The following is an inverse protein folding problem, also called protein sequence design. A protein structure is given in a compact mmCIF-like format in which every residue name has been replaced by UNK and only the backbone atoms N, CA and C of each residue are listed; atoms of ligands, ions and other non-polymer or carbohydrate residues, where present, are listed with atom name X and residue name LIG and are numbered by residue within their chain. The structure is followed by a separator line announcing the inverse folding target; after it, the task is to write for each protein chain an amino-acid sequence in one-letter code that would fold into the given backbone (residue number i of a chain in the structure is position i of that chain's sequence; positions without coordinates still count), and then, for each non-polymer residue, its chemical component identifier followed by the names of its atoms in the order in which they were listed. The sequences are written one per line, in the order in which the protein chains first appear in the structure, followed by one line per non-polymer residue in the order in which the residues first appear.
data_IF_799453108111
#
_entry.id   IF_799453108111
#
_cell.length_a   1.000
_cell.length_b   1.000
_cell.length_c   1.000
_cell.angle_alpha   90.00
_cell.angle_beta   90.00
_cell.angle_gamma   90.00
#
_symmetry.space_group_name_H-M   'P 1'
#
loop_
_entity.id
_entity.type
_entity.pdbx_description
1 polymer ?
#
# COMPACT_ATOMS: atom_id res chain seq x y z
N UNK A 1 7.53 -7.20 -45.33
CA UNK A 1 7.46 -5.97 -44.23
C UNK A 1 7.01 -6.48 -43.18
N UNK A 2 7.21 -7.01 -41.80
CA UNK A 2 6.50 -7.01 -40.77
C UNK A 2 6.75 -5.66 -39.98
N UNK A 3 4.88 -5.31 -40.09
CA UNK A 3 5.19 -3.70 -39.44
C UNK A 3 5.58 -4.20 -38.07
N UNK A 4 6.01 -3.61 -37.42
CA UNK A 4 6.48 -3.77 -36.00
C UNK A 4 5.47 -2.66 -35.39
N UNK A 5 4.94 -3.38 -34.61
CA UNK A 5 3.03 -2.88 -33.59
C UNK A 5 4.64 -1.77 -32.68
N UNK A 6 4.69 -0.90 -32.94
CA UNK A 6 5.53 -0.13 -31.69
C UNK A 6 4.30 -0.68 -30.45
N UNK A 7 4.57 -1.46 -29.48
CA UNK A 7 4.19 -1.39 -28.13
C UNK A 7 4.03 -0.01 -27.35
N UNK A 8 2.52 0.57 -27.71
CA UNK A 8 2.65 1.67 -26.72
C UNK A 8 2.43 1.52 -25.36
N UNK A 9 3.73 1.71 -24.33
CA UNK A 9 3.83 1.80 -23.11
C UNK A 9 3.10 2.29 -22.65
N UNK A 10 2.38 1.78 -22.03
CA UNK A 10 1.12 2.62 -20.95
C UNK A 10 1.21 2.58 -19.29
N UNK A 11 1.58 3.98 -18.72
CA UNK A 11 1.99 4.01 -17.39
C UNK A 11 0.98 4.62 -16.84
N UNK A 12 0.72 4.78 -15.65
CA UNK A 12 -0.15 6.16 -14.77
C UNK A 12 0.57 6.41 -13.43
N UNK A 13 0.21 7.41 -13.35
CA UNK A 13 1.10 8.18 -11.55
C UNK A 13 0.20 8.02 -10.67
N UNK A 14 0.13 7.90 -9.41
CA UNK A 14 -0.83 7.59 -8.39
C UNK A 14 -0.27 8.22 -7.36
N UNK A 15 -1.11 7.88 -5.62
CA UNK A 15 -0.57 8.42 -4.58
C UNK A 15 0.04 7.06 -4.24
N UNK A 16 1.41 7.35 -3.99
CA UNK A 16 1.86 6.29 -3.19
C UNK A 16 2.08 6.26 -1.49
N UNK A 17 1.19 5.78 -0.61
CA UNK A 17 1.64 5.30 0.71
C UNK A 17 2.38 5.08 1.58
N UNK A 18 3.25 4.26 0.73
CA UNK A 18 4.42 3.32 0.73
C UNK A 18 5.68 3.32 -0.63
N UNK A 19 6.45 3.52 -0.65
CA UNK A 19 7.21 3.57 -1.49
C UNK A 19 8.37 2.30 -1.97
N UNK A 20 8.63 1.68 -3.20
CA UNK A 20 9.35 0.75 -3.51
C UNK A 20 9.69 0.67 -4.57
N UNK A 21 10.32 -0.52 -5.21
CA UNK A 21 10.37 -0.53 -6.35
C UNK A 21 10.06 -2.58 -6.64
N UNK A 22 9.33 -2.91 -7.73
CA UNK A 22 8.73 -4.17 -7.89
C UNK A 22 7.96 -4.79 -9.29
N UNK A 23 8.87 -5.73 -9.42
CA UNK A 23 8.01 -6.60 -10.50
C UNK A 23 7.63 -7.60 -10.36
N UNK A 24 6.22 -7.90 -10.98
CA UNK A 24 4.96 -9.10 -10.47
C UNK A 24 4.25 -9.52 -11.37
N UNK A 25 3.64 -10.65 -11.11
CA UNK A 25 2.75 -11.02 -11.89
C UNK A 25 1.37 -10.21 -11.29
N UNK A 26 0.38 -9.47 -12.07
CA UNK A 26 -0.79 -8.84 -11.96
C UNK A 26 -1.89 -9.51 -11.35
N UNK A 27 -2.76 -9.77 -10.16
CA UNK A 27 -3.75 -10.13 -9.74
C UNK A 27 -4.90 -8.95 -9.41
N UNK A 28 -5.77 -9.01 -10.99
CA UNK A 28 -6.59 -7.96 -10.84
C UNK A 28 -8.33 -8.36 -10.58
N UNK A 29 -8.74 -7.81 -9.57
CA UNK A 29 -10.18 -7.61 -9.52
C UNK A 29 -10.76 -6.66 -9.63
N UNK A 30 -12.21 -6.19 -10.02
CA UNK A 30 -13.11 -5.51 -9.83
C UNK A 30 -13.86 -5.32 -8.58
N UNK A 31 -13.55 -6.17 -7.13
CA UNK A 31 -14.38 -6.78 -6.11
C UNK A 31 -13.35 -6.00 -5.14
N UNK A 32 -13.84 -6.02 -3.74
CA UNK A 32 -12.73 -5.68 -2.83
C UNK A 32 -12.43 -6.68 -2.63
N UNK A 33 -11.60 -7.23 -1.35
CA UNK A 33 -11.34 -8.33 -0.73
C UNK A 33 -11.32 -7.66 1.10
N UNK A 34 -12.11 -8.63 1.32
CA UNK A 34 -11.66 -8.48 2.70
C UNK A 34 -10.45 -9.66 3.58
N UNK A 35 -9.51 -8.85 3.67
CA UNK A 35 -8.39 -9.79 4.07
C UNK A 35 -8.71 -10.32 5.85
N UNK A 36 -9.65 -10.07 6.71
CA UNK A 36 -9.91 -10.58 7.94
C UNK A 36 -10.49 -11.86 7.94
N UNK A 37 -11.37 -12.48 7.12
CA UNK A 37 -12.46 -13.03 6.43
C UNK A 37 -11.86 -13.94 5.36
N UNK A 38 -11.25 -13.25 4.27
CA UNK A 38 -11.12 -13.33 3.03
C UNK A 38 -9.31 -14.26 2.54
N UNK A 39 -8.42 -14.03 3.33
CA UNK A 39 -7.33 -14.80 2.96
C UNK A 39 -6.98 -15.37 4.07
N UNK A 40 -6.03 -16.15 4.17
CA UNK A 40 -5.31 -17.34 5.24
C UNK A 40 -4.08 -16.94 5.43
N UNK A 41 -3.88 -16.21 6.64
CA UNK A 41 -2.77 -15.89 6.55
C UNK A 41 -1.02 -16.59 6.68
N UNK A 42 -1.76 -17.94 6.96
CA UNK A 42 -0.56 -19.11 7.04
C UNK A 42 -0.24 -19.50 5.98
N UNK A 43 -0.97 -19.20 4.93
CA UNK A 43 -0.39 -19.51 2.97
C UNK A 43 -0.60 -18.37 2.70
N UNK A 44 -1.13 -17.05 2.69
CA UNK A 44 -1.49 -16.30 1.56
C UNK A 44 -2.64 -16.81 0.84
N UNK A 45 -3.33 -17.82 1.07
CA UNK A 45 -4.47 -17.92 -0.11
C UNK A 45 -5.62 -17.12 0.27
N UNK A 46 -6.27 -16.38 -1.01
CA UNK A 46 -7.49 -15.70 -1.30
C UNK A 46 -8.85 -17.05 -0.84
N UNK A 47 -8.56 -16.94 0.40
CA UNK A 47 -9.98 -17.82 1.13
C UNK A 47 -11.71 -17.68 0.84
N UNK A 48 -11.30 -16.40 0.53
CA UNK A 48 -12.78 -16.33 0.04
C UNK A 48 -14.01 -17.07 -1.15
N UNK A 49 -14.47 -18.15 -1.33
CA UNK A 49 -14.44 -18.75 -2.26
C UNK A 49 -16.03 -17.94 -3.27
N UNK A 50 -16.77 -16.43 -2.84
CA UNK A 50 -17.48 -15.66 -3.77
C UNK A 50 -16.64 -14.65 -4.54
N UNK A 51 -15.23 -14.60 -4.00
CA UNK A 51 -14.24 -13.47 -4.80
C UNK A 51 -14.13 -14.20 -6.19
N UNK A 52 -13.53 -13.51 -7.24
CA UNK A 52 -12.78 -13.62 -8.44
C UNK A 52 -10.95 -14.58 -8.12
N UNK A 53 -10.75 -14.26 -7.18
CA UNK A 53 -9.14 -14.26 -6.75
C UNK A 53 -9.33 -15.49 -5.91
N UNK A 54 -10.45 -16.46 -5.69
CA UNK A 54 -10.51 -17.54 -4.62
C UNK A 54 -9.24 -18.62 -5.10
N UNK A 55 -8.61 -19.35 -4.13
CA UNK A 55 -7.62 -20.65 -4.64
C UNK A 55 -6.28 -19.84 -4.94
N UNK A 56 -6.17 -18.32 -5.06
CA UNK A 56 -5.18 -18.02 -5.91
C UNK A 56 -3.93 -17.29 -4.45
N UNK A 57 -2.54 -17.25 -4.61
CA UNK A 57 -1.71 -17.14 -3.64
C UNK A 57 -1.30 -15.95 -3.56
N UNK A 58 -1.40 -14.65 -2.45
CA UNK A 58 -0.86 -13.28 -2.81
C UNK A 58 0.72 -13.43 -3.16
N UNK A 59 1.45 -14.26 -2.64
CA UNK A 59 2.86 -14.22 -2.29
C UNK A 59 3.18 -14.19 -4.22
N UNK A 60 4.20 -12.99 -4.03
CA UNK A 60 4.86 -13.11 -4.81
C UNK A 60 4.30 -12.02 -6.46
N UNK A 61 3.49 -11.90 -5.61
CA UNK A 61 2.43 -10.93 -6.80
C UNK A 61 2.08 -9.50 -6.21
N UNK A 62 1.64 -8.45 -7.75
CA UNK A 62 1.01 -7.48 -7.29
C UNK A 62 -0.60 -8.00 -6.81
N UNK A 63 -1.37 -7.25 -6.08
CA UNK A 63 -2.81 -7.32 -5.83
C UNK A 63 -3.72 -5.85 -6.30
N UNK A 64 -4.71 -5.71 -7.57
CA UNK A 64 -4.82 -4.53 -7.67
C UNK A 64 -6.47 -4.94 -7.17
N UNK A 65 -7.26 -3.98 -6.71
CA UNK A 65 -8.93 -4.13 -6.02
C UNK A 65 -9.06 -2.99 -5.53
N UNK A 66 -9.89 -2.79 -6.05
CA UNK A 66 -11.08 -1.09 -5.67
C UNK A 66 -11.03 -0.99 -4.24
N UNK A 67 -10.89 -1.93 -3.51
CA UNK A 67 -9.92 -1.65 -1.84
C UNK A 67 -10.47 -2.70 -0.79
N UNK A 68 -10.15 -2.50 0.69
CA UNK A 68 -10.42 -3.64 1.38
C UNK A 68 -12.01 -3.56 1.47
N UNK A 69 -13.23 -4.89 2.13
CA UNK A 69 -13.86 -5.22 2.21
C UNK A 69 -13.64 -5.64 3.94
N UNK A 70 -14.81 -4.94 4.96
CA UNK A 70 -14.89 -5.21 6.35
C UNK A 70 -13.85 -4.42 7.23
N UNK A 71 -13.87 -4.60 8.82
CA UNK A 71 -13.45 -3.53 9.82
C UNK A 71 -11.70 -3.55 10.12
N UNK A 72 -11.04 -3.45 10.93
CA UNK A 72 -9.91 -2.98 11.06
C UNK A 72 -8.69 -4.24 11.23
N UNK A 73 -9.48 -5.36 11.24
CA UNK A 73 -9.09 -6.71 11.50
C UNK A 73 -7.87 -6.75 10.30
N UNK A 74 -8.30 -6.06 8.85
CA UNK A 74 -7.46 -6.48 7.57
C UNK A 74 -5.94 -5.64 7.87
N UNK A 75 -5.89 -5.00 8.78
CA UNK A 75 -4.35 -4.27 8.79
C UNK A 75 -3.61 -5.38 9.65
N UNK A 76 -3.76 -6.12 10.52
CA UNK A 76 -3.49 -7.24 11.19
C UNK A 76 -2.53 -8.42 10.10
N UNK A 77 -3.91 -8.97 9.34
CA UNK A 77 -3.85 -9.98 8.39
C UNK A 77 -2.71 -9.74 7.61
N UNK A 78 -2.93 -8.09 7.02
CA UNK A 78 -1.74 -7.79 6.03
C UNK A 78 -0.53 -7.44 6.42
N UNK A 79 -0.07 -7.29 7.55
CA UNK A 79 1.21 -6.87 8.69
C UNK A 79 1.68 -8.49 8.58
N UNK A 80 0.92 -9.59 8.89
CA UNK A 80 1.19 -10.78 9.28
C UNK A 80 1.69 -11.56 7.98
N UNK A 81 1.21 -11.09 6.94
CA UNK A 81 1.29 -11.88 5.71
C UNK A 81 2.77 -11.17 5.12
N UNK A 82 2.78 -9.89 5.64
CA UNK A 82 3.99 -8.96 4.94
C UNK A 82 5.10 -9.61 5.86
N UNK A 83 5.14 -9.67 6.76
CA UNK A 83 5.90 -10.03 8.00
C UNK A 83 6.61 -11.62 7.71
N UNK A 84 5.86 -12.91 7.45
CA UNK A 84 5.98 -13.83 6.95
C UNK A 84 5.63 -14.20 5.49
N UNK A 85 6.21 -13.46 4.78
CA UNK A 85 6.91 -13.23 2.96
C UNK A 85 5.61 -13.77 2.68
N UNK A 86 3.98 -13.67 2.87
CA UNK A 86 3.21 -14.43 2.01
C UNK A 86 2.42 -13.62 1.57
N UNK A 87 2.60 -11.95 2.04
CA UNK A 87 1.74 -10.88 1.26
C UNK A 87 1.77 -10.84 -0.23
N UNK A 88 1.43 -10.02 -1.18
CA UNK A 88 1.71 -9.26 -2.43
C UNK A 88 3.03 -8.22 -2.16
N UNK A 89 3.80 -8.60 -3.21
CA UNK A 89 4.74 -7.41 -3.14
C UNK A 89 4.44 -6.40 -3.73
N UNK A 90 3.44 -5.56 -4.33
CA UNK A 90 2.90 -4.60 -3.86
C UNK A 90 0.93 -4.28 -4.14
N UNK A 91 0.45 -3.42 -3.62
CA UNK A 91 -1.02 -3.42 -3.52
C UNK A 91 -1.16 -1.95 -4.75
N UNK A 92 -2.03 -1.91 -5.17
CA UNK A 92 -3.07 -1.06 -5.95
C UNK A 92 -3.99 -1.07 -5.83
N UNK A 93 -4.56 0.30 -5.36
CA UNK A 93 -5.70 0.95 -5.07
C UNK A 93 -6.72 1.37 -6.31
N UNK A 94 -8.00 1.40 -5.85
CA UNK A 94 -8.86 2.53 -6.85
C UNK A 94 -9.37 3.71 -6.19
N UNK A 95 -8.86 3.73 -4.84
CA UNK A 95 -9.21 5.30 -3.83
C UNK A 95 -8.57 4.47 -2.83
N UNK A 96 -8.20 5.50 -2.17
CA UNK A 96 -7.95 5.65 -0.76
C UNK A 96 -8.03 4.35 0.04
N UNK A 97 -7.23 3.52 0.51
CA UNK A 97 -7.66 2.48 1.06
C UNK A 97 -6.57 2.73 2.86
N UNK A 98 -7.41 2.59 3.72
CA UNK A 98 -6.79 3.19 5.30
C UNK A 98 -5.93 1.56 5.95
N UNK A 99 -7.41 0.94 5.97
CA UNK A 99 -7.15 -0.05 6.91
C UNK A 99 -6.04 -1.34 6.32
N UNK A 100 -5.90 -1.58 5.53
CA UNK A 100 -4.66 -2.58 4.91
C UNK A 100 -3.16 -1.42 4.33
N UNK A 101 -3.76 -0.76 4.07
CA UNK A 101 -2.36 0.28 4.08
C UNK A 101 -1.71 0.50 5.52
N UNK A 102 -2.19 0.67 6.74
CA UNK A 102 -1.55 0.68 7.66
C UNK A 102 -0.85 -0.32 8.17
N UNK A 103 -1.63 -1.99 8.22
CA UNK A 103 -0.84 -2.97 8.19
C UNK A 103 0.15 -2.86 7.10
N UNK A 104 0.73 -2.15 5.85
CA UNK A 104 1.98 -2.26 5.78
C UNK A 104 2.60 -1.09 6.30
N UNK A 105 2.41 -0.42 6.00
CA UNK A 105 2.60 1.01 7.35
C UNK A 105 3.28 0.31 8.73
N UNK A 106 2.84 -0.28 9.38
CA UNK A 106 3.32 -0.54 10.95
C UNK A 106 4.57 -1.65 10.48
N UNK A 107 4.23 -3.09 9.42
CA UNK A 107 5.03 -3.61 9.09
C UNK A 107 6.49 -2.85 8.78
N UNK A 108 6.33 -1.84 7.55
CA UNK A 108 7.95 -1.04 7.48
C UNK A 108 8.42 -0.21 8.45
N UNK A 109 8.13 0.46 9.56
CA UNK A 109 7.95 1.33 10.69
C UNK A 109 8.99 0.24 11.62
N UNK A 110 7.97 -0.91 11.85
CA UNK A 110 8.34 -1.58 13.38
C UNK A 110 9.54 -2.59 12.68
N UNK A 111 9.31 -3.27 11.66
CA UNK A 111 10.12 -4.05 11.29
C UNK A 111 10.96 -4.35 10.01
N UNK A 112 10.66 -3.27 9.38
CA UNK A 112 11.64 -3.14 7.53
C UNK A 112 10.90 -3.47 6.54
N UNK A 113 10.34 -4.34 6.91
CA UNK A 113 9.13 -4.91 5.59
C UNK A 113 7.96 -4.72 5.30
N UNK A 114 7.90 -3.94 3.85
CA UNK A 114 7.17 -3.28 3.33
C UNK A 114 7.08 -3.53 1.96
N UNK A 115 5.84 -3.03 1.42
CA UNK A 115 5.32 -3.41 0.09
C UNK A 115 5.07 -1.83 -0.44
N UNK A 116 5.10 -1.97 -2.11
CA UNK A 116 4.68 -0.43 -2.29
C UNK A 116 3.01 -0.85 -1.97
N UNK A 117 2.02 0.50 -1.96
CA UNK A 117 1.18 0.98 -2.14
C UNK A 117 0.70 1.73 -2.97
N UNK A 118 -0.27 2.02 -4.04
CA UNK A 118 -0.47 3.04 -4.89
C UNK A 118 -1.86 3.03 -5.07
N UNK A 119 -2.53 4.40 -4.18
CA UNK A 119 -3.80 4.58 -4.92
C UNK A 119 -3.88 5.00 -6.61
N UNK A 120 -4.67 4.82 -7.25
CA UNK A 120 -4.65 5.13 -8.59
C UNK A 120 -6.26 5.89 -8.44
N UNK A 121 -6.66 6.91 -10.08
CA UNK A 121 -7.34 7.41 -10.45
C UNK A 121 -8.50 6.13 -10.48
N UNK A 122 -9.56 6.62 -10.54
CA UNK A 122 -10.61 5.65 -11.46
C UNK A 122 -10.45 4.78 -12.71
N UNK A 123 -10.46 5.89 -13.16
CA UNK A 123 -10.18 5.80 -14.71
C UNK A 123 -8.94 4.88 -15.02
N UNK A 124 -7.54 5.13 -14.62
CA UNK A 124 -6.16 4.44 -14.89
C UNK A 124 -6.21 3.30 -13.97
N UNK A 125 -7.11 2.96 -12.88
CA UNK A 125 -7.32 1.91 -12.11
C UNK A 125 -8.04 0.85 -12.96
N UNK A 126 -9.39 1.78 -14.03
CA UNK A 126 -9.72 0.34 -14.40
C UNK A 126 -9.01 -0.03 -15.60
N UNK A 127 -8.02 0.79 -16.39
CA UNK A 127 -6.95 -0.18 -17.65
C UNK A 127 -6.06 -0.50 -16.70
N UNK A 128 -5.53 -0.63 -15.80
CA UNK A 128 -5.25 -1.55 -14.94
C UNK A 128 -5.79 -2.90 -14.82
N UNK A 129 -6.88 -3.13 -14.42
CA UNK A 129 -7.55 -4.45 -14.41
C UNK A 129 -7.45 -5.34 -15.62
N UNK A 130 -7.29 -4.37 -16.60
CA UNK A 130 -7.04 -5.41 -18.44
C UNK A 130 -5.64 -5.98 -18.44
N UNK A 131 -4.71 -5.58 -17.23
CA UNK A 131 -3.44 -6.13 -17.31
C UNK A 131 -3.22 -7.35 -16.21
N UNK A 132 -4.38 -8.11 -16.00
CA UNK A 132 -4.65 -9.36 -15.15
C UNK A 132 -3.57 -10.21 -15.78
N UNK A 133 -2.92 -10.85 -14.72
CA UNK A 133 -2.31 -12.27 -15.57
C UNK A 133 -0.81 -11.55 -16.21
N UNK A 134 -0.48 -10.46 -16.23
CA UNK A 134 0.74 -10.17 -16.79
C UNK A 134 1.68 -9.68 -15.52
N UNK A 135 2.75 -9.15 -16.28
CA UNK A 135 3.76 -8.71 -15.51
C UNK A 135 3.64 -7.14 -15.35
N UNK A 136 3.17 -6.51 -14.57
CA UNK A 136 3.52 -4.73 -13.70
C UNK A 136 4.52 -4.69 -12.82
N UNK A 137 4.80 -3.23 -13.70
CA UNK A 137 6.19 -2.32 -12.93
C UNK A 137 5.63 -1.50 -11.89
N UNK A 138 6.27 -1.44 -11.04
CA UNK A 138 6.02 -0.46 -9.72
C UNK A 138 7.26 0.56 -9.42
N UNK A 139 7.05 1.56 -9.56
CA UNK A 139 8.43 2.43 -8.89
C UNK A 139 7.75 3.89 -8.23
N UNK A 140 7.64 4.24 -7.31
CA UNK A 140 7.48 5.10 -6.74
C UNK A 140 5.49 5.51 -6.74
N UNK A 141 5.38 6.04 -7.51
CA UNK A 141 4.25 6.63 -7.68
C UNK A 141 3.52 6.01 -8.96
N UNK A 142 4.73 5.21 -9.74
CA UNK A 142 4.83 5.11 -10.80
C UNK A 142 3.98 3.89 -11.02
N UNK A 143 3.04 2.83 -12.01
CA UNK A 143 2.37 1.91 -12.43
C UNK A 143 2.89 1.70 -13.33
N UNK A 144 3.07 0.60 -14.10
CA UNK A 144 3.63 0.21 -15.79
C UNK A 144 2.98 -0.93 -16.28
N UNK A 145 2.53 -1.09 -17.59
CA UNK A 145 2.96 -2.21 -18.28
C UNK A 145 4.08 -3.12 -19.09
N UNK A 146 5.01 -2.17 -18.86
CA UNK A 146 6.49 -2.48 -19.39
C UNK A 146 7.38 -1.81 -18.71
N UNK A 147 8.44 -2.19 -18.16
CA UNK A 147 9.94 -2.13 -17.66
C UNK A 147 10.15 -0.37 -17.79
N UNK A 148 9.89 0.19 -16.78
CA UNK A 148 10.07 1.78 -16.33
C UNK A 148 11.97 1.80 -16.75
N UNK A 149 11.93 2.77 -17.77
CA UNK A 149 13.10 3.51 -17.84
C UNK A 149 13.10 4.33 -16.63
N UNK A 150 14.29 4.52 -15.82
CA UNK A 150 14.16 5.83 -14.54
C UNK A 150 15.58 6.36 -14.79
N UNK A 151 15.17 7.51 -14.41
CA UNK A 151 16.02 8.74 -14.52
C UNK A 151 16.70 8.84 -12.97
N UNK A 152 17.91 9.21 -12.41
CA UNK A 152 18.63 9.27 -11.46
C UNK A 152 18.11 9.33 -10.34
N UNK A 153 17.26 11.18 -10.59
CA UNK A 153 16.49 11.33 -9.41
C UNK A 153 14.99 10.30 -9.10
N UNK A 154 14.78 9.74 -10.56
CA UNK A 154 13.48 8.70 -9.81
C UNK A 154 14.15 7.50 -8.93
N UNK A 155 15.54 6.70 -9.15
CA UNK A 155 16.18 5.73 -8.54
C UNK A 155 15.69 6.07 -6.54
N UNK A 156 15.91 7.57 -6.81
CA UNK A 156 15.65 8.02 -5.31
C UNK A 156 14.69 7.98 -4.37
N UNK A 157 13.24 8.12 -5.51
CA UNK A 157 12.11 8.04 -5.14
C UNK A 157 11.24 6.86 -4.09
N UNK A 158 12.51 5.97 -4.45
CA UNK A 158 12.10 4.53 -4.24
C UNK A 158 11.82 4.37 -2.17
N UNK A 159 12.14 5.63 -1.39
CA UNK A 159 12.43 5.06 -0.30
C UNK A 159 10.85 6.32 0.45
N UNK A 160 10.23 6.08 1.10
CA UNK A 160 9.05 6.86 1.37
C UNK A 160 9.88 8.37 2.73
N UNK A 161 10.22 9.15 2.55
CA UNK A 161 10.14 10.37 2.97
C UNK A 161 9.51 11.10 4.40
N UNK A 162 9.48 10.93 5.77
CA UNK A 162 8.51 11.79 6.23
C UNK A 162 8.80 13.14 5.98
N UNK A 163 9.48 13.67 5.79
CA UNK A 163 9.83 15.17 5.45
C UNK A 163 8.91 15.71 4.01
N UNK A 164 8.17 14.91 3.52
CA UNK A 164 7.58 14.99 2.23
C UNK A 164 5.76 14.95 3.04
N UNK A 165 6.02 14.61 3.77
CA UNK A 165 4.15 14.78 4.65
C UNK A 165 3.54 16.30 4.71
N UNK A 166 2.44 16.03 3.80
CA UNK A 166 1.55 17.41 4.46
C UNK A 166 0.78 17.44 5.37
N UNK A 167 0.71 17.18 6.25
CA UNK A 167 0.60 17.26 7.73
C UNK A 167 1.17 17.95 8.20
N UNK A 168 0.48 19.41 8.93
CA UNK A 168 1.10 20.01 9.76
C UNK A 168 1.47 19.26 11.09
N UNK A 169 2.78 19.05 11.48
CA UNK A 169 3.58 18.58 12.87
C UNK A 169 3.36 19.28 13.35
N UNK A 170 3.24 19.49 14.92
CA UNK A 170 3.50 20.26 16.09
C UNK A 170 5.14 20.31 16.59
N UNK A 171 5.89 21.01 17.32
CA UNK A 171 7.12 20.65 17.64
C UNK A 171 7.17 19.06 18.25
N UNK A 172 6.12 18.96 19.26
CA UNK A 172 6.25 17.87 20.02
C UNK A 172 6.68 16.41 18.77
N UNK A 173 5.69 16.67 17.86
CA UNK A 173 5.50 15.53 16.98
C UNK A 173 6.56 15.31 16.60
N UNK A 174 7.24 16.61 16.16
CA UNK A 174 8.55 16.63 15.27
C UNK A 174 9.56 16.13 15.88
N UNK A 175 10.02 16.54 17.11
CA UNK A 175 11.01 16.18 18.07
C UNK A 175 10.93 14.51 18.33
N UNK A 176 9.12 14.03 18.66
CA UNK A 176 9.60 12.59 18.72
C UNK A 176 9.85 11.64 17.87
N UNK A 177 9.22 12.21 16.53
CA UNK A 177 9.84 11.64 15.35
C UNK A 177 11.41 11.31 15.25
N UNK A 178 11.86 12.71 15.77
CA UNK A 178 13.76 12.40 15.67
C UNK A 178 13.88 11.45 16.81
N UNK A 179 13.30 11.12 17.77
CA UNK A 179 13.49 10.32 18.40
C UNK A 179 13.24 10.64 20.09
N UNK A 180 13.27 11.43 20.79
CA UNK A 180 13.32 12.45 22.02
C UNK A 180 12.70 11.79 22.59
N UNK A 181 11.76 10.87 22.46
CA UNK A 181 10.90 10.24 23.57
C UNK A 181 10.62 8.82 23.88
N UNK A 182 11.88 8.18 22.83
CA UNK A 182 12.42 7.01 22.92
C UNK A 182 11.81 6.12 21.55
N UNK A 183 12.40 5.05 21.03
CA UNK A 183 12.28 4.33 19.82
C UNK A 183 10.73 4.03 20.21
N UNK A 184 10.16 3.31 20.60
CA UNK A 184 8.62 2.92 20.63
C UNK A 184 7.68 3.99 20.36
N UNK A 185 8.10 5.53 20.99
CA UNK A 185 6.98 6.57 20.48
C UNK A 185 7.81 7.08 19.05
N UNK A 186 8.91 7.11 19.26
CA UNK A 186 9.08 7.56 17.69
C UNK A 186 8.48 6.76 16.50
N UNK A 187 8.43 5.42 16.70
CA UNK A 187 8.13 4.76 15.61
C UNK A 187 6.26 4.63 15.79
N UNK A 188 5.46 4.71 16.94
CA UNK A 188 4.04 5.20 16.79
C UNK A 188 3.68 6.89 16.13
N UNK A 189 4.78 7.40 16.69
CA UNK A 189 4.11 9.01 15.63
C UNK A 189 4.55 8.91 14.52
N UNK A 190 6.00 8.01 14.19
CA UNK A 190 5.83 7.84 12.37
C UNK A 190 4.69 7.65 11.62
N UNK A 191 4.37 6.26 12.69
CA UNK A 191 2.34 5.62 12.02
C UNK A 191 1.35 6.69 11.94
N UNK A 192 1.31 7.25 13.43
CA UNK A 192 0.34 8.70 12.97
C UNK A 192 1.02 9.48 11.94
N UNK A 193 1.63 10.18 11.89
CA UNK A 193 2.00 10.95 11.25
C UNK A 193 1.39 10.78 9.52
N UNK A 194 1.63 9.45 9.39
CA UNK A 194 2.01 8.51 8.15
C UNK A 194 0.04 8.33 7.57
N UNK A 195 -0.41 8.46 8.85
CA UNK A 195 -1.68 7.75 8.40
C UNK A 195 -2.56 9.08 8.46
N UNK A 196 -2.30 10.20 9.42
CA UNK A 196 -2.73 11.67 9.14
C UNK A 196 -2.96 11.90 7.54
N UNK A 197 -1.37 12.01 7.49
CA UNK A 197 -1.01 12.36 5.89
C UNK A 197 -2.05 11.74 4.97
N UNK A 198 -2.39 10.20 4.97
CA UNK A 198 -3.00 9.62 4.30
C UNK A 198 -4.56 9.63 4.04
N UNK A 199 -4.77 10.17 5.17
CA UNK A 199 -6.15 10.21 5.53
C UNK A 199 -6.56 12.13 4.80
N UNK A 200 -5.41 12.80 4.82
CA UNK A 200 -5.49 14.26 4.21
C UNK A 200 -6.02 14.84 5.02
N UNK A 201 -5.46 14.58 6.19
CA UNK A 201 -5.38 15.00 7.55
C UNK A 201 -4.45 16.88 7.54
N UNK A 202 -5.02 17.74 8.09
CA UNK A 202 -4.57 19.25 7.70
C UNK A 202 -3.47 19.05 9.32
N UNK A 203 -3.83 18.69 10.27
CA UNK A 203 -3.19 19.00 11.32
C UNK A 203 -3.73 17.45 12.77
N UNK A 204 -3.16 17.00 13.67
CA UNK A 204 -3.16 16.40 14.29
C UNK A 204 -3.98 16.89 15.76
N UNK A 205 -4.78 16.63 16.42
CA UNK A 205 -5.15 17.32 17.42
C UNK A 205 -5.02 16.34 19.05
N UNK A 206 -4.18 17.35 19.66
CA UNK A 206 -4.24 16.59 20.64
C UNK A 206 -5.22 16.44 21.98
N UNK A 207 -5.37 15.14 22.02
CA UNK A 207 -6.34 14.33 22.65
C UNK A 207 -6.42 13.98 24.29
N UNK A 208 -6.38 15.05 25.65
CA UNK A 208 -5.60 14.35 26.95
C UNK A 208 -7.00 13.50 27.66
N UNK A 209 -8.15 13.41 27.06
CA UNK A 209 -9.26 11.69 27.34
C UNK A 209 -10.20 11.80 26.09
N UNK A 210 -10.28 10.84 26.26
CA UNK A 210 -11.55 9.85 25.82
C UNK A 210 -12.38 8.91 26.22
N UNK A 211 -13.56 9.24 26.20
CA UNK A 211 -14.30 7.76 26.70
C UNK A 211 -14.77 6.67 25.57
N UNK A 212 -14.05 5.33 25.73
CA UNK A 212 -14.76 4.16 24.47
C UNK A 212 -15.67 2.99 25.83
N UNK A 213 -17.32 3.77 25.20
CA UNK A 213 -18.09 2.30 25.62
C UNK A 213 -17.67 1.25 24.72
N UNK A 214 -17.76 -0.08 25.48
CA UNK A 214 -17.38 -1.35 25.06
C UNK A 214 -19.01 -1.14 24.66
N UNK A 215 -19.37 -2.17 23.25
CA UNK A 215 -20.90 -2.42 22.93
C UNK A 215 -21.26 -3.88 23.25
#
# INVERSE_FOLDING_TARGET
MASMTQNVVTSFHGTAYTNGVVSATLLAANLGLGFWSGVNPKTGEVIDRFHRLSGLLLKDTILAIPGGRGSCGGSVIMMELILNGLGPKALIFKRREEIITLGVIVAEEFFGKTAPVIALRPEDFRQVLGWNGTTVYIHGDKVSDSPLQLSPPELNRAIFDISSLEVQLSDFDKATIEGANGEATRISMKVLARVADMMGAQEMMDVSQAHVDGA
#
